data_IF_758265612124
#
_entry.id   IF_758265612124
#
_cell.length_a   1.000
_cell.length_b   1.000
_cell.length_c   1.000
_cell.angle_alpha   90.00
_cell.angle_beta   90.00
_cell.angle_gamma   90.00
#
_symmetry.space_group_name_H-M   'P 1'
#
loop_
_entity.id
_entity.type
_entity.pdbx_description
1 polymer ?
#
# COMPACT_ATOMS: atom_id res chain seq x y z
N UNK A 1 -49.96 -42.51 4.77
CA UNK A 1 -49.64 -41.00 5.45
C UNK A 1 -48.42 -40.88 5.38
N UNK A 2 -47.78 -40.07 4.14
CA UNK A 2 -46.29 -40.03 4.56
C UNK A 2 -46.19 -38.60 4.64
N UNK A 3 -45.53 -38.01 5.58
CA UNK A 3 -45.43 -36.98 5.84
C UNK A 3 -44.04 -36.30 5.37
N UNK A 4 -44.08 -35.23 4.63
CA UNK A 4 -42.74 -34.92 3.53
C UNK A 4 -42.43 -34.01 4.48
N UNK A 5 -41.11 -33.96 5.53
CA UNK A 5 -40.40 -33.40 6.28
C UNK A 5 -39.58 -32.26 5.49
N UNK A 6 -40.13 -31.01 5.08
CA UNK A 6 -39.32 -29.81 3.99
C UNK A 6 -38.15 -29.34 4.70
N UNK A 7 -36.91 -29.87 4.54
CA UNK A 7 -36.14 -29.69 5.25
C UNK A 7 -35.36 -27.85 4.42
N UNK A 8 -35.95 -26.66 5.46
CA UNK A 8 -35.36 -25.53 4.50
C UNK A 8 -33.96 -25.03 4.71
N UNK A 9 -33.19 -25.62 3.94
CA UNK A 9 -31.80 -25.22 3.70
C UNK A 9 -31.64 -23.66 3.55
N UNK A 10 -31.77 -22.96 4.73
CA UNK A 10 -31.30 -21.58 4.77
C UNK A 10 -29.71 -21.12 4.55
N UNK A 11 -29.37 -21.05 3.28
CA UNK A 11 -28.42 -20.46 2.70
C UNK A 11 -28.06 -19.08 3.56
N UNK A 12 -27.82 -18.71 4.48
CA UNK A 12 -27.24 -17.95 4.75
C UNK A 12 -25.94 -17.75 3.71
N UNK A 13 -25.82 -16.41 2.43
CA UNK A 13 -25.49 -16.21 2.13
C UNK A 13 -24.87 -14.78 2.86
N UNK A 14 -23.61 -15.36 3.08
CA UNK A 14 -22.27 -14.13 3.88
C UNK A 14 -22.17 -13.06 3.05
N UNK A 15 -23.16 -12.04 2.91
CA UNK A 15 -22.53 -10.97 1.85
C UNK A 15 -21.34 -10.39 2.53
N UNK A 16 -20.68 -11.16 1.21
CA UNK A 16 -19.01 -10.17 1.40
C UNK A 16 -19.52 -8.38 2.06
N UNK A 17 -18.64 -8.22 3.15
CA UNK A 17 -18.48 -6.70 3.34
C UNK A 17 -18.45 -5.87 2.32
N UNK A 18 -19.61 -5.33 2.21
CA UNK A 18 -19.33 -3.75 1.32
C UNK A 18 -18.47 -2.97 1.26
N UNK A 19 -16.90 -3.00 0.41
CA UNK A 19 -15.88 -2.32 0.55
C UNK A 19 -16.05 -0.94 0.14
N UNK A 20 -15.72 -0.20 1.34
CA UNK A 20 -15.95 1.50 1.40
C UNK A 20 -14.97 2.03 0.48
N UNK A 21 -15.17 1.86 -1.03
CA UNK A 21 -14.19 3.03 -1.67
C UNK A 21 -14.21 4.55 -0.81
N UNK A 22 -12.81 5.14 -0.30
CA UNK A 22 -12.65 6.69 0.12
C UNK A 22 -12.15 7.39 -0.62
N UNK A 23 -11.17 6.84 -2.14
CA UNK A 23 -11.03 7.77 -2.86
C UNK A 23 -10.69 7.32 -4.53
N UNK A 24 -10.31 7.96 -5.36
CA UNK A 24 -10.05 7.22 -6.65
C UNK A 24 -9.55 8.26 -6.95
N UNK A 25 -7.92 7.14 -7.73
CA UNK A 25 -7.08 7.72 -8.38
C UNK A 25 -7.23 7.57 -9.93
N UNK A 26 -7.40 8.48 -10.74
CA UNK A 26 -7.67 8.20 -12.12
C UNK A 26 -8.96 7.74 -12.55
N UNK A 27 -8.64 6.30 -12.72
CA UNK A 27 -9.81 5.13 -12.73
C UNK A 27 -9.77 4.31 -11.71
N UNK A 28 -9.10 4.23 -10.95
CA UNK A 28 -8.52 3.07 -9.87
C UNK A 28 -9.55 4.00 -8.75
N UNK A 29 -10.32 2.77 -8.07
CA UNK A 29 -10.81 3.08 -6.88
C UNK A 29 -10.13 2.39 -5.46
N UNK A 30 -9.84 3.31 -4.69
CA UNK A 30 -8.86 3.01 -3.15
C UNK A 30 -10.07 2.92 -2.08
N UNK A 31 -9.98 1.71 -1.93
CA UNK A 31 -10.59 1.43 -0.23
C UNK A 31 -10.25 1.58 1.07
N UNK A 32 -11.35 1.45 1.84
CA UNK A 32 -10.97 1.82 3.29
C UNK A 32 -9.89 0.40 3.37
N UNK A 33 -10.69 -0.73 2.84
CA UNK A 33 -9.53 -1.57 3.38
C UNK A 33 -7.81 -1.42 3.06
N UNK A 34 -7.84 -1.36 1.94
CA UNK A 34 -6.17 -0.84 1.49
C UNK A 34 -5.49 0.08 2.58
N UNK A 35 -6.03 1.10 2.76
CA UNK A 35 -5.94 2.34 4.09
C UNK A 35 -5.52 1.24 5.38
N UNK A 36 -6.48 0.56 5.53
CA UNK A 36 -5.71 0.11 6.88
C UNK A 36 -4.85 -0.97 6.87
N UNK A 37 -5.45 -2.07 5.50
CA UNK A 37 -3.52 -3.10 5.39
C UNK A 37 -2.02 -2.28 5.22
N UNK A 38 -2.17 -0.57 4.46
CA UNK A 38 -1.06 -0.57 4.85
C UNK A 38 -0.65 0.82 5.98
N UNK A 39 -1.74 0.63 6.46
CA UNK A 39 -1.27 1.42 7.75
C UNK A 39 -1.33 0.12 8.88
N UNK A 40 -1.31 -1.40 8.73
CA UNK A 40 -0.94 -2.21 9.72
C UNK A 40 0.31 -2.74 9.44
N UNK A 41 0.81 -2.48 8.01
CA UNK A 41 1.65 -2.68 7.61
C UNK A 41 3.21 -2.18 8.01
N UNK A 42 2.82 -0.88 7.51
CA UNK A 42 3.68 0.36 8.28
C UNK A 42 3.90 0.15 9.93
N UNK A 43 2.94 -0.32 10.92
CA UNK A 43 2.90 -0.31 12.26
C UNK A 43 3.94 -1.45 12.38
N UNK A 44 3.67 -3.18 11.64
CA UNK A 44 4.97 -3.93 11.92
C UNK A 44 6.05 -3.15 11.11
N UNK A 45 6.38 -2.25 10.23
CA UNK A 45 7.62 -1.91 9.46
C UNK A 45 8.33 -1.01 11.08
N UNK A 46 7.72 -0.65 11.48
CA UNK A 46 8.05 0.28 12.89
C UNK A 46 8.19 -0.44 14.36
N UNK A 47 7.69 -1.65 14.01
CA UNK A 47 7.68 -2.41 15.24
C UNK A 47 6.61 -2.48 16.17
N UNK A 48 5.77 -2.10 15.97
CA UNK A 48 4.64 -1.20 16.93
C UNK A 48 3.33 -2.64 16.32
N UNK A 49 2.68 -3.18 17.48
CA UNK A 49 1.44 -3.96 17.07
C UNK A 49 0.76 -3.16 15.84
N UNK A 50 0.10 -4.34 15.28
CA UNK A 50 -0.46 -3.96 13.55
C UNK A 50 -2.10 -3.23 13.96
N UNK A 51 -2.60 -3.99 15.00
CA UNK A 51 -3.96 -3.57 15.39
C UNK A 51 -3.56 -1.90 16.15
N UNK A 52 -3.02 -1.22 16.14
CA UNK A 52 -2.49 0.55 16.72
C UNK A 52 -3.13 1.10 16.01
N UNK A 53 -4.34 1.96 16.64
CA UNK A 53 -5.58 2.26 15.80
C UNK A 53 -4.41 3.47 15.00
N UNK A 54 -5.29 3.84 13.77
CA UNK A 54 -5.09 4.62 12.72
C UNK A 54 -5.95 6.07 13.00
N UNK A 55 -4.50 7.29 13.58
CA UNK A 55 -5.32 8.36 13.68
C UNK A 55 -5.87 9.21 12.36
N UNK A 56 -6.81 9.94 12.49
CA UNK A 56 -7.04 10.55 10.75
C UNK A 56 -6.50 10.89 9.97
N UNK A 57 -5.18 11.39 10.91
CA UNK A 57 -3.80 12.36 9.88
C UNK A 57 -3.44 11.00 9.73
N UNK A 58 -3.33 10.17 10.70
CA UNK A 58 -2.27 8.96 10.07
C UNK A 58 -2.85 8.20 8.50
N UNK A 59 -4.41 8.20 8.49
CA UNK A 59 -5.14 7.43 7.38
C UNK A 59 -4.85 8.77 6.15
N UNK A 60 -4.89 10.15 6.32
CA UNK A 60 -4.86 10.87 5.12
C UNK A 60 -3.08 10.69 4.50
N UNK A 61 -2.49 10.65 5.41
CA UNK A 61 -1.11 10.17 5.12
C UNK A 61 -0.96 8.68 4.26
N UNK A 62 -1.47 8.06 4.28
CA UNK A 62 -1.52 6.72 3.70
C UNK A 62 -1.98 6.79 2.78
N UNK A 63 -3.10 7.49 2.39
CA UNK A 63 -3.80 7.43 1.23
C UNK A 63 -2.58 7.89 0.53
N UNK A 64 -2.25 9.11 0.80
CA UNK A 64 -1.23 9.98 -0.07
C UNK A 64 -0.04 9.07 -0.86
N UNK A 65 0.05 8.32 0.63
CA UNK A 65 1.20 7.47 0.03
C UNK A 65 0.98 6.33 -0.58
N UNK A 66 -0.30 5.79 -0.75
CA UNK A 66 -0.73 4.88 -1.73
C UNK A 66 -0.95 5.46 -3.19
N UNK A 67 -1.46 6.67 -3.37
CA UNK A 67 -1.09 7.50 -4.39
C UNK A 67 0.30 7.73 -4.87
N UNK A 68 1.30 7.64 -4.32
CA UNK A 68 2.34 7.89 -4.84
C UNK A 68 3.05 6.89 -5.15
N UNK A 69 2.36 5.37 -4.76
CA UNK A 69 3.00 4.44 -4.92
C UNK A 69 2.74 3.92 -6.58
N UNK A 70 1.38 4.09 -6.14
CA UNK A 70 0.59 3.90 -7.64
C UNK A 70 1.34 4.58 -8.84
N UNK A 71 1.40 5.94 -8.57
CA UNK A 71 2.22 6.81 -9.80
C UNK A 71 3.36 6.46 -10.07
N UNK A 72 4.12 6.25 -9.21
CA UNK A 72 5.39 5.80 -9.61
C UNK A 72 5.80 4.48 -10.01
N UNK A 73 4.51 3.03 -9.52
CA UNK A 73 4.37 2.33 -10.27
C UNK A 73 4.46 1.80 -11.84
N UNK A 74 3.50 3.15 -12.39
CA UNK A 74 2.84 3.39 -13.61
C UNK A 74 4.17 3.94 -14.61
N UNK A 75 4.58 5.02 -13.72
CA UNK A 75 5.93 5.56 -13.99
C UNK A 75 7.28 4.61 -14.36
N UNK A 76 7.35 3.80 -13.51
CA UNK A 76 8.27 2.88 -13.78
C UNK A 76 7.75 1.74 -14.52
N UNK A 77 6.92 1.70 -14.74
CA UNK A 77 6.47 1.02 -16.12
C UNK A 77 7.12 1.53 -17.03
N UNK A 78 6.09 2.46 -17.27
CA UNK A 78 6.25 3.50 -18.35
C UNK A 78 8.07 3.60 -19.01
N UNK A 79 8.82 3.65 -17.81
CA UNK A 79 10.15 4.03 -18.24
C UNK A 79 11.11 2.21 -17.75
N UNK A 80 10.51 1.65 -17.94
CA UNK A 80 11.53 0.06 -18.03
C UNK A 80 11.94 0.19 -16.70
N UNK A 81 11.68 0.74 -15.53
CA UNK A 81 12.45 0.65 -14.29
C UNK A 81 11.75 -0.75 -13.35
N UNK A 82 12.55 -1.90 -13.44
CA UNK A 82 12.27 -3.12 -12.86
C UNK A 82 13.46 -3.20 -11.68
N UNK A 83 13.11 -4.28 -10.65
CA UNK A 83 14.02 -4.62 -9.24
C UNK A 83 14.04 -5.90 -9.61
N UNK A 84 15.44 -6.28 -9.23
CA UNK A 84 15.74 -7.87 -9.41
C UNK A 84 14.98 -8.63 -8.10
N UNK A 85 14.35 -9.63 -8.94
CA UNK A 85 13.68 -10.63 -7.96
C UNK A 85 14.13 -11.24 -6.82
N UNK A 86 15.75 -11.34 -6.95
CA UNK A 86 16.41 -11.96 -5.92
C UNK A 86 16.30 -11.07 -4.69
N UNK A 87 16.36 -9.30 -5.22
CA UNK A 87 16.21 -8.45 -4.20
C UNK A 87 14.65 -8.83 -3.79
N UNK A 88 13.70 -8.72 -4.37
CA UNK A 88 12.17 -9.05 -3.61
C UNK A 88 11.86 -9.88 -3.01
N UNK A 89 12.34 -11.29 -3.47
CA UNK A 89 12.63 -12.40 -2.42
C UNK A 89 13.55 -12.35 -0.89
N UNK A 90 14.63 -11.89 -1.46
CA UNK A 90 14.99 -11.57 0.26
C UNK A 90 14.88 -10.70 0.98
N UNK A 91 14.09 -9.94 0.34
CA UNK A 91 13.25 -8.86 1.52
C UNK A 91 11.93 -9.35 1.73
N UNK A 92 11.20 -9.52 1.33
CA UNK A 92 9.97 -10.34 1.83
C UNK A 92 10.39 -11.64 2.66
N UNK A 93 11.39 -12.44 2.68
CA UNK A 93 12.03 -13.15 3.68
C UNK A 93 12.46 -12.26 4.89
N UNK A 94 13.03 -11.09 4.57
CA UNK A 94 13.27 -9.68 5.86
C UNK A 94 12.08 -9.71 6.28
N UNK A 95 10.68 -9.14 5.80
CA UNK A 95 9.72 -9.09 6.54
C UNK A 95 8.83 -10.66 7.43
N UNK A 96 9.35 -11.47 6.71
CA UNK A 96 9.15 -12.51 7.38
C UNK A 96 9.77 -13.03 8.64
N UNK A 97 10.87 -12.06 9.28
CA UNK A 97 11.15 -12.18 10.81
C UNK A 97 10.72 -11.45 11.39
N UNK A 98 9.27 -10.80 11.16
CA UNK A 98 8.50 -10.01 11.97
C UNK A 98 7.94 -10.55 12.61
N UNK A 99 7.54 -10.62 14.17
CA UNK A 99 6.43 -11.65 14.38
C UNK A 99 5.20 -11.61 14.03
N UNK A 100 4.68 -10.00 13.59
CA UNK A 100 3.52 -9.86 13.47
C UNK A 100 3.25 -10.53 11.57
N UNK A 101 4.42 -10.56 11.59
CA UNK A 101 3.88 -10.79 9.61
C UNK A 101 3.03 -11.77 9.28
N UNK A 102 3.88 -12.97 9.89
CA UNK A 102 2.28 -14.15 9.99
C UNK A 102 0.90 -13.68 10.09
N UNK A 103 0.50 -13.42 11.26
CA UNK A 103 -0.46 -12.68 11.00
C UNK A 103 -1.29 -11.91 10.32
N UNK A 104 -0.91 -10.76 9.96
CA UNK A 104 -0.97 -10.05 8.85
C UNK A 104 -1.04 -10.92 7.81
N UNK A 105 -0.10 -11.29 7.00
CA UNK A 105 -0.59 -12.32 5.71
C UNK A 105 -2.06 -13.51 5.93
N UNK A 106 -2.18 -13.71 7.26
CA UNK A 106 -3.29 -14.40 7.35
C UNK A 106 -4.73 -13.45 7.40
N UNK A 107 -4.65 -12.49 7.85
CA UNK A 107 -5.79 -11.71 8.21
C UNK A 107 -5.83 -10.86 6.78
N UNK A 108 -5.50 -10.59 6.04
CA UNK A 108 -5.57 -10.49 4.33
C UNK A 108 -5.45 -11.58 3.48
N UNK A 109 -5.30 -12.96 3.99
CA UNK A 109 -5.41 -14.15 3.31
C UNK A 109 -4.50 -14.15 2.11
N UNK A 110 -3.19 -13.06 2.49
CA UNK A 110 -2.07 -13.24 0.97
C UNK A 110 -1.41 -14.34 0.55
N UNK A 111 -1.97 -14.50 -0.81
CA UNK A 111 -1.04 -15.51 -1.66
C UNK A 111 0.74 -14.94 -1.13
N UNK A 112 1.48 -16.18 -1.64
CA UNK A 112 2.70 -15.78 -1.53
C UNK A 112 3.17 -14.54 -2.95
N UNK A 113 2.51 -14.62 -3.59
CA UNK A 113 2.47 -13.67 -5.16
C UNK A 113 1.88 -12.79 -4.98
N UNK A 114 1.06 -12.18 -4.17
CA UNK A 114 0.33 -10.46 -3.83
C UNK A 114 1.60 -9.96 -2.93
N UNK A 115 1.71 -11.17 -1.79
CA UNK A 115 2.88 -10.19 -0.87
C UNK A 115 4.16 -10.25 -1.27
N UNK A 116 4.34 -10.77 -2.21
CA UNK A 116 5.89 -10.63 -3.25
C UNK A 116 5.64 -8.94 -4.54
N UNK A 117 4.27 -8.99 -4.66
CA UNK A 117 3.75 -7.90 -5.48
C UNK A 117 3.99 -6.38 -4.40
N UNK A 118 3.82 -6.91 -3.22
CA UNK A 118 3.78 -5.65 -2.49
C UNK A 118 4.84 -5.37 -1.50
N UNK A 119 6.13 -6.00 -1.86
CA UNK A 119 7.31 -5.90 -2.03
C UNK A 119 8.05 -5.30 -2.82
N UNK A 120 7.71 -5.76 -3.67
CA UNK A 120 7.86 -5.43 -5.20
C UNK A 120 7.34 -3.27 -5.71
N UNK A 121 6.16 -3.26 -4.89
CA UNK A 121 5.83 -2.29 -5.18
C UNK A 121 6.84 -1.09 -4.76
N UNK A 122 6.97 -1.71 -3.16
CA UNK A 122 7.92 -0.49 -2.34
C UNK A 122 9.38 -0.35 -3.05
N UNK A 123 9.77 -1.50 -3.49
CA UNK A 123 11.27 -1.60 -3.93
C UNK A 123 11.08 -0.60 -5.21
N UNK A 124 10.28 -0.43 -5.90
CA UNK A 124 10.12 0.52 -6.90
C UNK A 124 9.92 1.54 -6.68
N UNK A 125 9.27 2.06 -5.71
CA UNK A 125 9.47 3.17 -4.88
C UNK A 125 10.24 3.65 -4.46
N UNK A 126 10.70 2.82 -4.05
CA UNK A 126 12.13 3.41 -2.98
C UNK A 126 13.56 3.59 -4.18
N UNK A 127 13.68 2.90 -5.04
CA UNK A 127 14.46 3.04 -6.12
C UNK A 127 14.17 4.15 -6.74
N UNK A 128 13.00 4.50 -7.05
CA UNK A 128 12.72 5.41 -7.62
C UNK A 128 12.59 7.10 -7.36
N UNK A 129 12.76 6.97 -5.72
CA UNK A 129 12.44 8.18 -4.83
C UNK A 129 13.97 8.07 -4.92
N UNK A 130 15.20 7.31 -4.94
CA UNK A 130 16.34 7.27 -4.57
C UNK A 130 16.93 7.87 -5.77
N UNK A 131 16.80 7.61 -7.16
CA UNK A 131 16.70 8.13 -7.73
C UNK A 131 16.56 9.46 -8.26
N UNK A 132 15.40 9.99 -7.98
CA UNK A 132 15.22 11.14 -7.99
C UNK A 132 16.00 12.43 -7.00
N UNK A 133 16.31 12.16 -5.98
CA UNK A 133 17.20 12.70 -4.70
C UNK A 133 18.70 12.73 -5.55
N UNK A 134 18.90 11.60 -5.77
CA UNK A 134 20.55 12.13 -6.44
C UNK A 134 20.14 12.41 -7.72
N UNK A 135 19.29 12.69 -8.25
CA UNK A 135 19.19 13.70 -9.50
C UNK A 135 19.27 15.21 -9.26
N UNK A 136 18.54 15.37 -8.42
CA UNK A 136 18.35 16.82 -7.18
C UNK A 136 19.68 17.22 -6.60
N UNK A 137 20.35 16.09 -5.86
CA UNK A 137 21.70 16.70 -5.17
C UNK A 137 22.80 15.38 -6.03
N UNK A 138 23.22 15.84 -6.92
CA UNK A 138 24.53 15.09 -7.83
C UNK A 138 25.76 15.73 -7.13
N UNK A 139 26.48 14.51 -6.89
CA UNK A 139 27.78 14.58 -6.52
C UNK A 139 28.30 14.78 -4.76
N UNK A 140 26.82 14.31 -3.94
CA UNK A 140 27.26 14.39 -3.03
C UNK A 140 27.08 15.35 -1.85
N UNK A 141 26.22 16.69 -2.99
CA UNK A 141 26.49 18.19 -2.31
C UNK A 141 25.84 17.35 -0.75
N UNK A 142 26.53 18.56 0.00
CA UNK A 142 25.97 18.78 1.44
C UNK A 142 24.42 18.55 1.38
N UNK A 143 23.26 17.74 1.45
CA UNK A 143 22.16 18.36 2.06
C UNK A 143 21.70 17.49 3.41
N UNK A 144 20.58 18.12 3.77
CA UNK A 144 19.96 17.83 4.91
C UNK A 144 18.79 16.70 4.71
N UNK A 145 18.48 15.99 5.62
CA UNK A 145 17.09 14.83 5.27
C UNK A 145 16.25 15.69 5.71
N UNK A 146 16.05 16.92 5.96
CA UNK A 146 15.03 17.72 5.85
C UNK A 146 15.20 18.78 4.15
N UNK A 147 16.02 19.03 3.75
CA UNK A 147 16.34 18.86 2.46
C UNK A 147 15.60 17.83 1.29
N UNK A 148 15.74 16.77 1.99
CA UNK A 148 15.34 15.56 0.90
C UNK A 148 13.84 15.71 1.28
N UNK A 149 13.56 15.34 2.14
CA UNK A 149 11.88 15.52 2.71
C UNK A 149 11.17 16.37 2.11
N UNK A 150 11.78 17.87 1.84
CA UNK A 150 11.16 18.78 1.39
C UNK A 150 10.80 18.38 -0.02
N UNK A 151 12.22 18.34 -1.38
CA UNK A 151 12.53 17.92 -2.08
C UNK A 151 11.21 17.02 -2.73
N UNK A 152 10.99 15.56 -1.80
CA UNK A 152 9.96 14.62 -2.22
C UNK A 152 8.62 15.15 -1.64
N UNK A 153 8.25 15.86 -0.87
CA UNK A 153 7.02 16.39 -0.94
C UNK A 153 6.52 17.50 -1.80
N UNK A 154 7.67 18.30 -2.55
CA UNK A 154 7.59 18.91 -3.65
C UNK A 154 7.20 18.01 -4.73
N UNK A 155 7.81 17.17 -5.00
CA UNK A 155 7.69 16.15 -6.17
C UNK A 155 6.68 15.53 -6.31
N UNK A 156 5.66 14.68 -4.84
CA UNK A 156 4.87 14.43 -4.79
C UNK A 156 3.63 15.23 -5.01
N UNK A 157 3.58 16.05 -4.80
CA UNK A 157 2.39 17.36 -5.12
C UNK A 157 2.46 17.45 -6.05
N UNK A 158 3.57 18.03 -6.75
CA UNK A 158 3.37 17.73 -8.61
C UNK A 158 3.27 16.74 -8.98
N UNK A 159 3.52 15.34 -8.73
CA UNK A 159 2.64 14.33 -9.73
C UNK A 159 1.00 14.10 -9.65
N UNK A 160 0.47 14.87 -8.39
CA UNK A 160 -0.87 14.15 -7.83
C UNK A 160 -1.58 15.23 -8.48
N UNK A 161 -0.89 16.68 -8.63
CA UNK A 161 -1.65 17.75 -9.37
C UNK A 161 -2.19 17.41 -10.97
N UNK A 162 -0.93 16.46 -11.28
CA UNK A 162 -1.42 15.71 -12.80
C UNK A 162 -2.49 14.88 -13.12
N UNK A 163 -3.31 14.48 -11.42
CA UNK A 163 -3.76 13.16 -11.60
C UNK A 163 -5.61 13.37 -11.63
N UNK A 164 -6.17 12.83 -11.51
CA UNK A 164 -7.77 13.16 -11.36
C UNK A 164 -7.86 12.44 -9.82
N UNK A 165 -7.74 12.91 -8.67
CA UNK A 165 -7.57 12.37 -7.95
C UNK A 165 -9.58 13.20 -7.10
N UNK A 166 -10.10 12.38 -6.62
CA UNK A 166 -11.48 12.48 -5.79
C UNK A 166 -11.05 11.80 -4.71
N UNK A 167 -11.76 12.27 -3.66
CA UNK A 167 -11.65 12.16 -2.05
C UNK A 167 -12.81 11.64 -1.59
N UNK A 168 -13.19 10.58 -1.37
CA UNK A 168 -14.54 10.81 -0.66
C UNK A 168 -14.50 10.71 0.89
N UNK A 169 -15.59 10.34 1.82
CA UNK A 169 -15.49 10.73 3.15
C UNK A 169 -14.69 9.45 3.51
N UNK A 170 -13.67 9.49 4.70
CA UNK A 170 -12.87 8.70 5.11
C UNK A 170 -14.03 8.01 6.27
N UNK A 171 -14.03 6.86 6.82
CA UNK A 171 -14.74 6.19 7.72
C UNK A 171 -13.82 6.70 9.20
#
# INVERSE_FOLDING_TARGET
>A
MIAGLLLSILLFSQAAPLETVVASLNNRAITYSEILQEGELLNIENNVPPETPLSPELKEKILRLIFFRIILSEEAREQEITVDEQLVRKSAENYMKNVYMKAFIKKYELTDFEFKTIIKMRLITDKMTTNFIEQKFPNGNKHSKEDEKKVIEDWENNLLKRQKVIIYSMP
#
